data_IF_143916385634
#
_entry.id   IF_143916385634
#
_cell.length_a   1.000
_cell.length_b   1.000
_cell.length_c   1.000
_cell.angle_alpha   90.00
_cell.angle_beta   90.00
_cell.angle_gamma   90.00
#
_symmetry.space_group_name_H-M   'P 1'
#
loop_
_entity.id
_entity.type
_entity.pdbx_description
1 polymer ?
#
# COMPACT_ATOMS: atom_id res chain seq x y z
N UNK A 1 -6.08 -20.67 2.86
CA UNK A 1 -5.66 -20.70 1.37
C UNK A 1 -6.62 -19.60 0.99
N UNK A 2 -6.89 -18.68 1.39
CA UNK A 2 -7.63 -17.45 0.94
C UNK A 2 -6.90 -17.42 -0.80
N UNK A 3 -8.40 -17.16 -1.68
CA UNK A 3 -7.81 -16.83 -2.92
C UNK A 3 -7.66 -15.08 -2.99
N UNK A 4 -6.78 -14.64 -3.50
CA UNK A 4 -6.52 -13.40 -3.51
C UNK A 4 -7.07 -12.90 -5.09
N UNK A 5 -7.87 -12.36 -5.00
CA UNK A 5 -9.02 -11.71 -6.21
C UNK A 5 -7.88 -10.33 -6.65
N UNK A 6 -7.76 -10.43 -7.41
CA UNK A 6 -6.94 -9.47 -8.58
C UNK A 6 -7.92 -8.57 -8.31
N UNK A 7 -7.60 -7.31 -7.59
CA UNK A 7 -8.52 -6.46 -7.46
C UNK A 7 -7.12 -5.59 -9.03
N UNK A 8 -7.80 -5.88 -9.83
CA UNK A 8 -7.31 -4.77 -10.52
C UNK A 8 -7.21 -3.08 -9.85
N UNK A 9 -6.32 -2.55 -9.23
CA UNK A 9 -6.52 -0.75 -8.88
C UNK A 9 -6.16 -0.44 -10.06
N UNK A 10 -7.00 0.22 -10.35
CA UNK A 10 -7.52 1.11 -11.40
C UNK A 10 -6.61 2.46 -10.43
N UNK A 11 -6.14 2.57 -9.75
CA UNK A 11 -5.54 3.98 -8.88
C UNK A 11 -5.57 5.25 -9.99
N UNK A 12 -6.93 6.16 -10.36
CA UNK A 12 -6.94 7.32 -10.68
C UNK A 12 -6.09 8.25 -9.79
N UNK A 13 -4.70 8.10 -10.29
CA UNK A 13 -3.77 9.23 -9.90
C UNK A 13 -4.24 10.43 -10.06
N UNK A 14 -5.07 11.35 -9.37
CA UNK A 14 -5.61 13.05 -9.34
C UNK A 14 -4.40 13.49 -9.15
N UNK A 15 -3.48 13.41 -10.40
CA UNK A 15 -2.97 14.50 -10.73
C UNK A 15 -3.40 16.16 -11.40
N UNK A 16 -3.46 16.80 -10.31
CA UNK A 16 -3.67 18.01 -10.76
C UNK A 16 -2.62 19.17 -11.03
N UNK A 17 -1.86 18.88 -12.34
CA UNK A 17 -0.67 19.65 -12.80
C UNK A 17 -0.87 20.42 -13.36
N UNK A 18 -1.08 21.58 -13.58
CA UNK A 18 -1.22 23.19 -14.15
C UNK A 18 0.03 23.36 -14.15
N UNK A 19 1.20 23.15 -14.72
CA UNK A 19 2.04 23.99 -15.35
C UNK A 19 3.51 23.49 -16.12
N UNK A 20 3.49 23.79 -17.70
CA UNK A 20 5.13 23.63 -18.42
C UNK A 20 5.92 22.23 -18.04
N UNK A 21 5.37 21.49 -18.63
CA UNK A 21 6.35 20.25 -19.02
C UNK A 21 7.01 19.49 -18.54
N UNK A 22 6.95 19.57 -17.11
CA UNK A 22 6.75 18.26 -16.02
C UNK A 22 5.79 17.22 -16.18
N UNK A 23 4.62 18.15 -15.66
CA UNK A 23 3.75 17.36 -15.75
C UNK A 23 3.43 16.04 -16.54
N UNK A 24 3.83 16.01 -18.12
CA UNK A 24 4.08 15.35 -19.25
C UNK A 24 4.54 13.62 -18.78
N UNK A 25 5.63 13.87 -17.88
CA UNK A 25 7.06 12.93 -17.55
C UNK A 25 5.95 11.77 -16.91
N UNK A 26 5.31 12.50 -15.98
CA UNK A 26 4.37 11.49 -14.59
C UNK A 26 3.29 10.66 -15.32
N UNK A 27 2.70 11.65 -16.84
CA UNK A 27 1.81 11.19 -16.74
C UNK A 27 1.76 10.32 -17.99
N UNK A 28 2.86 10.48 -18.45
CA UNK A 28 3.30 9.55 -19.85
C UNK A 28 4.16 8.10 -19.07
N UNK A 29 4.31 7.98 -17.82
CA UNK A 29 4.61 6.75 -16.64
C UNK A 29 3.51 6.01 -16.89
N UNK A 30 2.75 6.96 -16.13
CA UNK A 30 1.19 6.46 -15.85
C UNK A 30 0.29 5.77 -16.72
N UNK A 31 0.34 6.17 -18.08
CA UNK A 31 -0.65 5.82 -19.38
C UNK A 31 0.06 4.45 -19.90
N UNK A 32 2.01 4.53 -19.61
CA UNK A 32 2.87 3.44 -19.96
C UNK A 32 2.42 2.57 -19.03
N UNK A 33 2.37 2.43 -17.68
CA UNK A 33 1.77 1.73 -16.61
C UNK A 33 0.88 1.18 -16.83
N UNK A 34 -0.23 1.69 -16.95
CA UNK A 34 -1.91 1.52 -17.21
C UNK A 34 -1.99 0.35 -19.02
N UNK A 35 -0.72 0.43 -20.02
CA UNK A 35 -1.11 -0.24 -21.16
C UNK A 35 0.34 -1.56 -20.56
N UNK A 36 0.87 -1.50 -19.37
CA UNK A 36 1.29 -2.43 -19.24
C UNK A 36 2.82 -2.47 -20.23
N UNK A 37 3.51 -1.19 -20.10
CA UNK A 37 4.61 -0.94 -20.67
C UNK A 37 5.60 -0.76 -19.97
N UNK A 38 5.50 -1.64 -19.16
CA UNK A 38 7.10 -1.80 -18.17
C UNK A 38 8.46 -0.56 -18.15
N UNK A 39 8.77 -0.98 -19.11
CA UNK A 39 10.04 -0.58 -19.45
C UNK A 39 10.37 1.49 -20.03
N UNK A 40 9.05 1.50 -20.28
CA UNK A 40 8.82 3.03 -20.83
C UNK A 40 7.67 3.71 -19.56
N UNK A 41 6.79 3.05 -18.60
CA UNK A 41 7.09 3.77 -17.25
C UNK A 41 8.03 3.56 -16.47
N UNK A 42 8.77 2.71 -16.35
CA UNK A 42 10.08 3.22 -15.54
C UNK A 42 10.97 4.04 -15.89
N UNK A 43 11.61 4.55 -17.38
CA UNK A 43 12.38 5.00 -17.65
C UNK A 43 11.38 6.52 -17.90
N UNK A 44 10.22 6.65 -17.73
CA UNK A 44 9.32 7.75 -17.91
C UNK A 44 9.53 8.47 -16.18
N UNK A 45 8.95 7.59 -15.54
CA UNK A 45 9.78 7.79 -13.59
C UNK A 45 10.80 8.04 -13.36
N UNK A 46 11.58 7.11 -14.12
CA UNK A 46 12.85 7.62 -13.47
C UNK A 46 13.36 9.45 -13.69
N UNK A 47 12.64 9.65 -15.10
CA UNK A 47 13.24 11.57 -15.19
C UNK A 47 11.99 11.64 -14.36
N UNK A 48 11.00 11.30 -14.10
CA UNK A 48 10.41 12.31 -12.74
C UNK A 48 11.55 12.40 -11.78
N UNK A 49 11.57 11.39 -10.99
CA UNK A 49 12.66 11.30 -9.86
C UNK A 49 13.66 12.26 -10.09
N UNK A 50 14.26 12.96 -10.99
CA UNK A 50 15.39 13.99 -11.36
C UNK A 50 14.41 15.42 -11.13
N UNK A 51 13.67 15.48 -11.30
CA UNK A 51 12.70 16.98 -10.87
C UNK A 51 13.19 17.44 -10.12
N UNK A 52 13.31 19.12 -10.16
CA UNK A 52 13.89 19.68 -8.72
C UNK A 52 12.32 19.72 -7.78
N UNK A 53 11.53 20.22 -8.75
CA UNK A 53 9.80 19.91 -7.89
C UNK A 53 10.20 18.99 -6.77
N UNK A 54 9.73 18.36 -6.08
CA UNK A 54 9.73 17.75 -4.65
C UNK A 54 8.34 16.95 -5.36
N UNK A 55 7.13 17.30 -5.38
CA UNK A 55 6.37 16.68 -5.57
C UNK A 55 6.06 15.80 -7.15
N UNK A 56 7.04 16.80 -8.19
CA UNK A 56 6.75 15.62 -9.31
C UNK A 56 8.27 14.52 -9.02
N UNK A 57 9.05 14.59 -8.07
CA UNK A 57 10.08 13.30 -7.48
C UNK A 57 9.34 12.21 -6.79
N UNK A 58 8.28 13.39 -6.01
CA UNK A 58 7.89 11.84 -5.17
C UNK A 58 7.17 11.17 -5.73
N UNK A 59 6.02 11.95 -6.54
CA UNK A 59 5.23 10.85 -8.13
C UNK A 59 5.76 10.05 -8.50
N UNK A 60 7.11 10.62 -9.27
CA UNK A 60 8.06 9.60 -9.81
C UNK A 60 8.58 8.10 -8.92
N UNK A 61 8.94 8.53 -7.68
CA UNK A 61 9.32 7.72 -7.04
C UNK A 61 7.95 6.31 -6.81
N UNK A 62 6.82 7.07 -6.74
CA UNK A 62 5.61 6.44 -6.31
C UNK A 62 5.27 5.57 -8.02
N UNK A 63 5.35 6.13 -9.00
CA UNK A 63 5.10 5.62 -9.77
C UNK A 63 6.01 4.34 -10.19
N UNK A 64 6.90 4.28 -9.68
CA UNK A 64 8.25 2.98 -10.02
C UNK A 64 8.18 2.16 -9.37
N UNK A 65 7.60 2.71 -7.83
CA UNK A 65 6.94 1.58 -6.89
C UNK A 65 5.96 1.03 -7.62
N UNK A 66 5.41 1.78 -8.09
CA UNK A 66 3.90 0.82 -8.80
C UNK A 66 4.45 -0.07 -9.76
N UNK A 67 5.24 0.37 -10.80
CA UNK A 67 6.04 -0.20 -12.02
C UNK A 67 6.60 -1.53 -11.36
N UNK A 68 7.22 -1.77 -10.21
CA UNK A 68 7.91 -2.61 -9.80
C UNK A 68 6.93 -3.81 -9.17
N UNK A 69 5.91 -2.96 -8.34
CA UNK A 69 4.89 -3.66 -8.39
C UNK A 69 3.92 -4.88 -8.80
N UNK A 70 4.02 -4.60 -10.07
CA UNK A 70 3.60 -4.94 -11.12
C UNK A 70 4.40 -6.12 -11.60
N UNK A 71 5.66 -5.84 -11.72
CA UNK A 71 6.64 -6.73 -11.59
C UNK A 71 7.30 -7.97 -11.20
N UNK A 72 6.61 -7.47 -9.91
CA UNK A 72 6.76 -8.57 -8.71
C UNK A 72 7.88 -8.08 -7.81
N UNK A 73 9.21 -6.78 -8.49
CA UNK A 73 10.53 -7.11 -8.27
C UNK A 73 10.11 -6.06 -6.72
N UNK A 74 9.29 -6.63 -5.74
CA UNK A 74 8.63 -6.33 -4.30
C UNK A 74 10.36 -5.24 -3.58
N UNK A 75 11.49 -6.10 -3.63
CA UNK A 75 12.66 -5.08 -2.93
C UNK A 75 12.89 -3.63 -3.06
N UNK A 76 12.89 -3.90 -4.98
CA UNK A 76 12.47 -2.10 -5.77
C UNK A 76 11.57 -1.59 -5.33
N UNK A 77 10.47 -2.25 -5.22
CA UNK A 77 8.91 -1.57 -5.50
C UNK A 77 8.91 -0.93 -3.81
N UNK A 78 9.50 -1.50 -2.65
CA UNK A 78 9.60 -1.66 -1.06
C UNK A 78 10.62 0.00 -1.26
N UNK A 79 11.50 -0.12 -1.68
CA UNK A 79 12.75 1.39 -2.29
C UNK A 79 11.88 1.96 -2.21
N UNK A 80 11.36 2.22 -3.77
CA UNK A 80 10.76 3.57 -4.44
C UNK A 80 9.87 3.68 -3.44
N UNK A 81 8.42 3.36 -2.91
CA UNK A 81 7.93 3.53 -1.93
C UNK A 81 7.85 4.24 -0.65
N UNK A 82 9.08 3.71 0.27
CA UNK A 82 9.25 4.59 0.77
C UNK A 82 9.99 5.94 0.59
N UNK A 83 11.63 5.53 -0.69
CA UNK A 83 11.62 7.14 -1.08
C UNK A 83 10.69 7.79 -1.41
N UNK A 84 9.05 7.64 -1.92
CA UNK A 84 7.94 8.36 -2.10
C UNK A 84 7.36 8.85 -0.85
N UNK A 85 7.77 8.20 -0.44
CA UNK A 85 7.12 8.79 1.65
C UNK A 85 8.26 10.17 2.12
N UNK A 86 9.54 9.54 1.89
CA UNK A 86 10.37 10.48 2.60
C UNK A 86 10.66 11.55 1.74
N UNK A 87 10.20 11.88 0.17
CA UNK A 87 10.27 12.94 -0.84
C UNK A 87 8.81 13.96 -0.48
N UNK A 88 7.62 13.47 0.42
CA UNK A 88 6.68 13.95 0.75
C UNK A 88 5.45 13.70 -0.04
N UNK A 89 5.91 12.59 -0.96
CA UNK A 89 4.16 12.13 -1.34
C UNK A 89 3.54 12.47 -0.85
N UNK A 90 1.95 12.65 -0.99
CA UNK A 90 0.67 12.48 -0.12
C UNK A 90 0.55 11.13 0.25
N UNK A 91 -0.06 11.16 1.67
CA UNK A 91 -0.09 9.97 2.41
C UNK A 91 -1.39 9.38 2.19
N UNK A 92 -1.38 8.25 1.72
CA UNK A 92 -2.57 7.67 1.49
C UNK A 92 -2.56 6.11 2.19
N UNK A 93 -3.61 5.82 2.52
CA UNK A 93 -4.13 4.56 2.73
C UNK A 93 -3.61 3.60 1.96
N UNK A 94 -3.60 3.94 0.37
CA UNK A 94 -2.93 2.73 -0.80
C UNK A 94 -1.53 2.64 -0.72
N UNK A 95 -0.91 3.87 -0.60
CA UNK A 95 0.48 3.88 -0.64
C UNK A 95 1.12 3.07 0.74
N UNK A 96 0.71 3.13 1.95
CA UNK A 96 1.08 2.64 3.05
C UNK A 96 0.80 1.28 3.08
N UNK A 97 -0.36 1.06 1.75
CA UNK A 97 -0.69 -0.77 1.78
C UNK A 97 0.10 -1.11 1.23
N UNK A 98 0.39 -0.74 -0.05
CA UNK A 98 1.41 -1.23 -1.07
C UNK A 98 2.32 -1.10 -0.32
N UNK A 99 3.14 -0.02 0.33
CA UNK A 99 4.76 -0.28 1.16
C UNK A 99 4.47 -1.59 1.72
N UNK A 100 3.51 -1.98 2.98
CA UNK A 100 3.37 -2.52 3.63
C UNK A 100 3.81 -4.37 3.06
N UNK A 101 2.78 -4.33 1.78
CA UNK A 101 2.64 -5.86 1.03
C UNK A 101 4.04 -5.89 0.74
N UNK A 102 4.69 -4.90 0.32
CA UNK A 102 6.08 -5.40 -0.78
C UNK A 102 6.78 -5.65 0.64
N UNK A 103 6.62 -4.97 1.66
CA UNK A 103 7.49 -5.33 2.93
C UNK A 103 7.05 -6.82 3.55
N UNK A 104 5.86 -7.81 3.29
CA UNK A 104 5.29 -8.38 3.73
C UNK A 104 6.14 -9.77 2.38
N UNK A 105 5.98 -9.32 1.11
CA UNK A 105 6.58 -9.95 0.27
C UNK A 105 7.89 -9.98 0.31
N UNK A 106 8.72 -9.31 0.81
CA UNK A 106 10.23 -9.06 1.33
C UNK A 106 10.66 -9.89 2.59
N UNK A 107 9.55 -10.22 3.04
CA UNK A 107 9.59 -10.98 4.87
C UNK A 107 9.76 -10.27 5.68
N UNK A 108 9.94 -8.61 5.25
CA UNK A 108 10.30 -7.50 6.12
C UNK A 108 9.01 -6.99 7.15
N UNK A 109 8.15 -8.17 8.49
CA UNK A 109 7.43 -8.31 8.81
C UNK A 109 7.46 -6.97 9.94
N UNK A 110 8.55 -6.47 10.46
CA UNK A 110 8.24 -5.22 11.09
C UNK A 110 8.10 -3.92 10.35
N UNK A 111 8.91 -3.94 9.54
CA UNK A 111 8.41 -2.82 8.40
C UNK A 111 6.84 -2.96 7.81
N UNK A 112 6.19 -3.80 7.13
CA UNK A 112 4.61 -4.35 7.28
C UNK A 112 4.20 -3.61 8.24
N UNK A 113 4.33 -3.98 9.84
CA UNK A 113 3.48 -3.82 10.82
C UNK A 113 3.67 -2.03 10.84
N UNK A 114 4.66 -1.36 10.54
CA UNK A 114 5.40 0.28 10.54
C UNK A 114 4.05 0.53 9.78
N UNK A 115 3.97 0.44 8.38
CA UNK A 115 3.26 0.61 7.48
C UNK A 115 1.92 0.84 7.29
N UNK A 116 1.37 -0.49 7.96
CA UNK A 116 -0.02 -1.40 8.00
C UNK A 116 -0.42 -0.42 9.58
N UNK A 117 0.59 -0.10 10.40
CA UNK A 117 -0.40 1.02 11.40
C UNK A 117 -0.39 1.88 11.14
N UNK A 118 0.72 3.13 10.63
CA UNK A 118 0.73 4.19 9.62
C UNK A 118 -0.65 4.19 8.56
N UNK A 119 -0.74 3.64 7.95
CA UNK A 119 -1.82 3.77 6.90
C UNK A 119 -2.86 3.13 7.64
N UNK A 120 -3.30 2.42 9.10
CA UNK A 120 -4.90 2.64 9.98
C UNK A 120 -4.91 3.58 10.96
N UNK A 121 -3.64 4.40 11.32
CA UNK A 121 -3.99 5.49 12.04
C UNK A 121 -4.34 6.52 11.43
N UNK A 122 -4.10 6.63 10.20
CA UNK A 122 -4.22 7.83 8.90
C UNK A 122 -5.98 7.83 8.79
N UNK A 123 -6.21 6.28 8.73
CA UNK A 123 -7.89 6.19 8.25
C UNK A 123 -8.70 6.73 9.37
N UNK A 124 -8.39 6.69 10.84
CA UNK A 124 -8.87 6.81 11.91
C UNK A 124 -8.69 7.83 12.30
N UNK A 125 -7.92 8.60 11.71
CA UNK A 125 -7.48 10.45 11.62
C UNK A 125 -8.63 10.98 10.88
N UNK A 126 -8.98 10.53 9.79
CA UNK A 126 -9.81 11.05 9.04
C UNK A 126 -11.54 11.17 9.24
N UNK A 127 -11.50 11.06 10.57
CA UNK A 127 -13.12 11.26 11.07
C UNK A 127 -14.13 12.25 10.31
N UNK A 128 -15.08 11.69 9.27
CA UNK A 128 -16.03 12.58 8.71
C UNK A 128 -16.97 11.56 7.79
N UNK A 129 -18.12 12.20 7.23
CA UNK A 129 -19.06 11.27 6.21
C UNK A 129 -18.22 11.19 4.66
N UNK A 130 -17.27 11.20 5.01
CA UNK A 130 -16.12 11.08 3.40
C UNK A 130 -15.61 9.94 3.24
N UNK A 131 -16.09 8.45 4.35
CA UNK A 131 -15.29 7.35 4.13
C UNK A 131 -15.36 6.53 2.97
N UNK A 132 -15.21 6.36 1.72
CA UNK A 132 -15.77 5.21 0.84
C UNK A 132 -15.63 3.86 1.24
N UNK A 133 -16.32 2.80 0.59
CA UNK A 133 -16.74 1.62 1.07
C UNK A 133 -15.30 1.18 0.16
N UNK A 134 -14.52 1.76 -0.67
CA UNK A 134 -13.29 1.24 -0.72
C UNK A 134 -12.26 1.46 0.13
N UNK A 135 -12.15 2.52 0.78
CA UNK A 135 -11.30 2.62 2.15
C UNK A 135 -12.03 1.67 3.02
N UNK A 136 -12.29 1.10 3.61
CA UNK A 136 -13.55 0.14 4.45
C UNK A 136 -13.00 -1.19 4.14
N UNK A 137 -12.99 -1.44 3.17
CA UNK A 137 -12.09 -2.72 2.26
C UNK A 137 -10.56 -2.80 2.35
N UNK A 138 -10.43 -1.63 2.44
CA UNK A 138 -8.79 -1.76 2.15
C UNK A 138 -8.04 -1.89 3.78
N UNK A 139 -8.72 -1.09 4.53
CA UNK A 139 -8.54 -0.80 6.28
C UNK A 139 -9.10 -2.05 6.64
N UNK A 140 -9.67 -3.15 6.12
CA UNK A 140 -9.80 -4.07 6.40
C UNK A 140 -8.49 -5.09 6.35
N UNK A 141 -8.54 -5.27 4.90
CA UNK A 141 -7.18 -6.13 4.36
C UNK A 141 -5.94 -5.73 5.04
N UNK A 142 -5.65 -4.55 5.51
CA UNK A 142 -4.50 -3.69 6.39
C UNK A 142 -4.67 -4.07 7.73
N UNK A 143 -5.57 -4.43 8.46
CA UNK A 143 -6.10 -5.27 9.88
C UNK A 143 -5.61 -6.39 9.70
N UNK A 144 -6.52 -6.94 8.44
CA UNK A 144 -5.83 -8.42 8.79
C UNK A 144 -4.41 -8.82 8.29
N UNK A 145 -3.84 -8.00 7.65
CA UNK A 145 -2.53 -8.55 7.43
C UNK A 145 -1.09 -8.09 8.56
N UNK A 146 -1.96 -7.52 9.29
CA UNK A 146 -1.11 -6.83 10.93
C UNK A 146 -1.16 -8.00 11.51
N UNK A 147 -2.58 -8.63 11.32
CA UNK A 147 -2.53 -10.13 12.19
C UNK A 147 -1.58 -11.05 11.21
N UNK A 148 -1.33 -11.30 10.14
CA UNK A 148 -0.58 -12.15 9.75
C UNK A 148 0.75 -11.84 9.53
N UNK A 149 1.13 -10.50 9.86
CA UNK A 149 2.77 -9.97 10.13
C UNK A 149 2.95 -10.71 11.72
N UNK A 150 1.95 -10.61 12.85
CA UNK A 150 2.39 -10.88 14.27
C UNK A 150 2.33 -12.64 13.77
N UNK A 151 1.36 -13.18 13.52
CA UNK A 151 2.04 -14.82 12.84
C UNK A 151 3.29 -15.27 12.18
N UNK A 152 3.83 -14.46 11.42
CA UNK A 152 4.92 -14.80 10.44
C UNK A 152 5.88 -14.58 11.76
N UNK A 153 5.93 -13.30 12.63
CA UNK A 153 7.12 -13.58 13.54
C UNK A 153 7.01 -14.83 14.76
N UNK A 154 5.69 -15.43 14.65
CA UNK A 154 5.02 -16.24 16.14
C UNK A 154 5.21 -15.54 17.21
N UNK A 155 4.70 -14.09 17.09
CA UNK A 155 4.21 -13.10 18.38
C UNK A 155 3.27 -13.34 18.72
N UNK A 156 2.43 -14.34 19.37
CA UNK A 156 1.23 -15.08 19.42
C UNK A 156 0.34 -14.11 19.83
N UNK A 157 0.80 -13.19 21.31
CA UNK A 157 0.23 -12.18 21.70
C UNK A 157 -0.22 -10.75 21.12
N UNK A 158 0.51 -10.53 20.28
CA UNK A 158 -0.34 -9.61 19.63
C UNK A 158 -1.04 -10.17 18.29
N UNK A 159 -0.67 -11.34 17.88
CA UNK A 159 -1.48 -11.60 17.11
C UNK A 159 -2.84 -11.84 17.49
N UNK A 160 -3.20 -12.71 18.76
CA UNK A 160 -4.64 -12.97 19.04
C UNK A 160 -4.90 -11.25 19.53
N UNK A 161 -4.51 -10.31 20.16
CA UNK A 161 -4.70 -8.84 20.17
C UNK A 161 -5.34 -7.99 18.68
N UNK A 162 -4.35 -8.43 17.58
CA UNK A 162 -4.53 -7.88 16.74
C UNK A 162 -6.19 -8.36 16.02
N UNK A 163 -6.62 -9.93 16.24
CA UNK A 163 -7.41 -10.51 15.34
C UNK A 163 -9.07 -10.30 16.80
N UNK A 164 -8.49 -9.87 17.84
CA UNK A 164 -9.75 -9.64 18.99
C UNK A 164 -9.99 -7.78 18.16
N UNK A 165 -9.01 -7.08 17.89
CA UNK A 165 -9.42 -5.56 17.08
C UNK A 165 -10.10 -5.99 16.28
N UNK A 166 -9.71 -7.01 14.74
CA UNK A 166 -10.35 -6.89 13.74
C UNK A 166 -11.71 -7.43 14.00
N UNK A 167 -11.76 -8.49 15.41
CA UNK A 167 -13.38 -8.92 14.96
C UNK A 167 -14.40 -7.70 15.69
N UNK A 168 -14.02 -6.98 16.59
CA UNK A 168 -14.85 -5.79 16.52
C UNK A 168 -14.97 -4.80 16.00
N UNK A 169 -14.05 -4.44 15.20
CA UNK A 169 -14.57 -3.16 13.80
C UNK A 169 -15.27 -4.16 12.34
N UNK A 170 -14.70 -5.18 12.18
CA UNK A 170 -15.07 -6.43 11.25
C UNK A 170 -16.39 -7.60 11.57
N UNK A 171 -17.60 -6.75 12.74
CA UNK A 171 -18.49 -8.07 13.04
C UNK A 171 -19.14 -8.86 12.22
N UNK A 172 -19.06 -8.53 11.17
CA UNK A 172 -19.94 -9.21 10.04
C UNK A 172 -19.02 -10.41 9.07
N UNK A 173 -17.89 -10.28 9.46
CA UNK A 173 -16.63 -11.09 8.73
C UNK A 173 -16.17 -12.37 9.58
N UNK A 174 -17.12 -13.77 8.88
CA UNK A 174 -16.86 -14.67 9.95
C UNK A 174 -16.03 -15.63 9.16
N UNK A 175 -15.16 -15.28 8.24
CA UNK A 175 -13.98 -15.78 7.59
C UNK A 175 -12.72 -16.08 8.31
N UNK A 176 -12.60 -15.28 9.27
CA UNK A 176 -11.36 -15.17 10.41
C UNK A 176 -11.94 -16.24 11.47
N UNK A 177 -13.42 -16.93 11.54
CA UNK A 177 -13.49 -17.58 12.63
C UNK A 177 -12.40 -18.33 12.97
N UNK A 178 -12.13 -19.30 12.37
CA UNK A 178 -11.12 -20.13 12.22
C UNK A 178 -9.98 -19.95 12.64
N UNK A 179 -9.27 -18.88 12.16
CA UNK A 179 -8.02 -18.53 12.51
C UNK A 179 -7.98 -17.95 13.84
N UNK A 180 -9.01 -17.20 14.25
CA UNK A 180 -9.55 -16.69 15.34
C UNK A 180 -9.00 -17.87 16.76
N UNK A 181 -10.16 -19.33 16.22
CA UNK A 181 -9.48 -20.29 17.22
C UNK A 181 -8.41 -20.83 16.67
N UNK A 182 -7.75 -20.96 15.88
CA UNK A 182 -6.41 -21.02 16.32
C UNK A 182 -5.21 -20.34 17.37
N UNK A 183 -5.31 -18.94 17.04
CA UNK A 183 -4.87 -18.25 17.79
C UNK A 183 -5.30 -18.59 19.71
N UNK A 184 -6.53 -19.26 19.77
CA UNK A 184 -6.73 -19.07 21.29
C UNK A 184 -6.11 -20.18 21.51
N UNK A 185 -5.54 -21.17 20.73
CA UNK A 185 -4.56 -22.18 21.44
C UNK A 185 -3.12 -22.43 21.39
N UNK A 186 -2.88 -20.72 21.28
CA UNK A 186 -1.40 -20.46 21.00
C UNK A 186 -0.91 -20.19 22.41
#
# INVERSE_FOLDING_TARGET
MMIIKKLAVLMLIGVTCLASGCGNVVKDGTEALGEGRYDAAEAAFEEATKNENKEVAADGYQGLGMTYYEQKEYDKALEAFQTALDQGAEQTLELYNLTAVCAMKTEDYPKALECFQAGIALAESKTGDDETKADTALLQEMEYNVIVCYEQQADWENAKSAMKQYQADFPEDDSVSKEAEFLQTR
#
